data_IF_907277912589
#
_entry.id   IF_907277912589
#
_cell.length_a   1.000
_cell.length_b   1.000
_cell.length_c   1.000
_cell.angle_alpha   90.00
_cell.angle_beta   90.00
_cell.angle_gamma   90.00
#
_symmetry.space_group_name_H-M   'P 1'
#
loop_
_entity.id
_entity.type
_entity.pdbx_description
1 polymer ?
#
# COMPACT_ATOMS: atom_id res chain seq x y z
N UNK A 1 -17.71 -3.20 -3.09
CA UNK A 1 -17.23 -2.31 -2.87
C UNK A 1 -16.89 -1.78 -4.11
N UNK A 2 -17.82 -1.13 -4.57
CA UNK A 2 -16.91 0.12 -5.71
C UNK A 2 -16.04 1.34 -5.09
N UNK A 3 -14.89 1.06 -5.73
CA UNK A 3 -13.97 2.03 -5.33
C UNK A 3 -13.69 3.13 -5.76
N UNK A 4 -14.31 4.35 -6.08
CA UNK A 4 -14.21 5.23 -6.92
C UNK A 4 -13.81 6.38 -6.62
N UNK A 5 -12.22 6.15 -7.09
CA UNK A 5 -11.24 7.18 -7.33
C UNK A 5 -10.31 6.02 -6.45
N UNK A 6 -10.02 4.83 -6.16
CA UNK A 6 -9.70 3.46 -5.46
C UNK A 6 -7.82 4.13 -5.20
N UNK A 7 -7.19 4.89 -5.77
CA UNK A 7 -5.88 5.65 -5.99
C UNK A 7 -6.07 6.93 -5.80
N UNK A 8 -5.44 7.16 -4.81
CA UNK A 8 -5.22 8.36 -4.13
C UNK A 8 -4.87 9.73 -5.41
N UNK A 9 -4.16 9.24 -6.23
CA UNK A 9 -3.93 9.97 -7.71
C UNK A 9 -5.04 10.71 -8.56
N UNK A 10 -6.41 10.01 -8.09
CA UNK A 10 -7.31 10.37 -8.87
C UNK A 10 -8.39 11.13 -7.80
N UNK A 11 -8.19 10.97 -6.78
CA UNK A 11 -8.91 12.03 -6.31
C UNK A 11 -8.47 13.39 -6.39
N UNK A 12 -9.25 14.36 -6.04
CA UNK A 12 -8.62 15.85 -6.44
C UNK A 12 -8.09 16.62 -5.52
N UNK A 13 -7.50 15.88 -3.97
CA UNK A 13 -6.06 16.23 -3.63
C UNK A 13 -5.35 16.15 -4.39
N UNK A 14 -5.01 14.66 -5.18
CA UNK A 14 -4.11 13.77 -5.59
C UNK A 14 -3.78 14.58 -7.26
N UNK A 15 -5.15 15.22 -7.50
CA UNK A 15 -4.75 15.66 -8.97
C UNK A 15 -4.22 17.23 -8.98
N UNK A 16 -4.69 17.86 -7.68
CA UNK A 16 -4.42 19.13 -7.42
C UNK A 16 -2.59 18.97 -7.56
N UNK A 17 -1.90 17.87 -7.12
CA UNK A 17 -0.62 18.14 -7.25
C UNK A 17 0.08 17.99 -8.52
N UNK A 18 -0.50 17.41 -9.61
CA UNK A 18 -0.22 17.53 -10.59
C UNK A 18 0.35 18.98 -11.19
N UNK A 19 0.98 19.20 -11.81
CA UNK A 19 1.90 20.53 -11.89
C UNK A 19 2.35 21.51 -10.68
N UNK A 20 2.14 21.10 -9.50
CA UNK A 20 3.19 21.65 -8.50
C UNK A 20 4.34 21.45 -8.28
N UNK A 21 4.74 20.16 -8.65
CA UNK A 21 6.13 19.55 -8.47
C UNK A 21 6.42 18.00 -9.96
N UNK A 22 7.44 17.72 -9.95
CA UNK A 22 7.96 17.09 -10.45
C UNK A 22 7.18 15.64 -10.19
N UNK A 23 7.07 14.86 -11.40
CA UNK A 23 5.74 13.43 -11.14
C UNK A 23 6.45 13.10 -12.49
N UNK A 24 7.05 11.50 -11.98
CA UNK A 24 7.82 10.61 -12.71
C UNK A 24 7.01 9.18 -12.24
N UNK A 25 6.79 8.50 -13.78
CA UNK A 25 6.00 7.51 -14.01
C UNK A 25 6.85 6.46 -14.78
N UNK A 26 6.61 5.16 -14.22
CA UNK A 26 7.18 3.61 -15.50
C UNK A 26 6.39 3.75 -16.31
N UNK A 27 4.91 4.05 -16.35
CA UNK A 27 3.93 3.91 -17.03
C UNK A 27 4.43 4.03 -18.70
N UNK A 28 4.39 2.75 -19.56
CA UNK A 28 4.82 3.16 -21.02
C UNK A 28 3.52 2.36 -21.31
N UNK A 29 3.28 2.47 -22.65
CA UNK A 29 2.44 2.05 -23.96
C UNK A 29 2.30 0.02 -23.45
N UNK A 30 3.79 -0.31 -23.16
CA UNK A 30 4.22 -1.62 -23.52
C UNK A 30 3.33 -2.43 -21.90
N UNK A 31 3.24 -1.26 -21.03
CA UNK A 31 2.20 -1.79 -20.09
C UNK A 31 1.06 -2.29 -20.04
N UNK A 32 0.39 -1.85 -21.04
CA UNK A 32 -0.87 -2.29 -21.70
C UNK A 32 -0.94 -2.92 -22.66
N UNK A 33 0.26 -2.98 -23.60
CA UNK A 33 0.32 -4.45 -23.98
C UNK A 33 1.17 -5.28 -24.20
N UNK A 34 0.35 -6.83 -24.51
CA UNK A 34 1.15 -8.01 -24.33
C UNK A 34 2.41 -8.05 -25.06
N UNK A 35 3.38 -8.38 -24.28
CA UNK A 35 4.64 -8.68 -24.92
C UNK A 35 4.19 -10.48 -25.69
N UNK A 36 4.64 -10.42 -27.35
CA UNK A 36 4.58 -11.59 -28.25
C UNK A 36 4.81 -12.95 -27.53
N UNK A 37 3.89 -13.36 -27.61
CA UNK A 37 3.97 -14.97 -26.56
C UNK A 37 3.34 -14.67 -25.16
N UNK A 38 3.07 -13.61 -24.50
CA UNK A 38 2.83 -13.68 -23.71
C UNK A 38 1.13 -13.68 -23.32
N UNK A 39 0.71 -14.39 -22.36
CA UNK A 39 -0.65 -14.85 -22.38
C UNK A 39 -0.79 -13.90 -21.07
N UNK A 40 -0.96 -13.11 -20.20
CA UNK A 40 -1.07 -12.35 -19.90
C UNK A 40 -0.57 -11.02 -19.75
N UNK A 41 -0.60 -9.83 -19.34
CA UNK A 41 -0.41 -8.41 -19.45
C UNK A 41 -0.16 -7.72 -18.21
N UNK A 42 -0.81 -8.16 -17.39
CA UNK A 42 -0.83 -7.97 -15.76
C UNK A 42 -0.30 -9.29 -14.94
N UNK A 43 0.32 -9.51 -13.85
CA UNK A 43 0.47 -10.07 -12.94
C UNK A 43 0.84 -9.40 -11.73
N UNK A 44 -0.34 -9.89 -11.24
CA UNK A 44 0.29 -9.57 -9.23
C UNK A 44 0.82 -10.57 -8.27
N UNK A 45 1.93 -10.97 -7.60
CA UNK A 45 1.87 -11.39 -6.94
C UNK A 45 2.11 -10.54 -5.25
N UNK A 46 1.00 -11.37 -4.83
CA UNK A 46 1.16 -11.17 -3.03
C UNK A 46 1.89 -12.02 -2.23
N UNK A 47 3.03 -11.70 -1.26
CA UNK A 47 2.89 -12.40 -0.18
C UNK A 47 2.84 -11.80 1.09
N UNK A 48 2.13 -13.03 1.99
CA UNK A 48 2.13 -12.90 3.51
C UNK A 48 2.77 -13.82 4.31
N UNK A 49 3.48 -13.28 5.49
CA UNK A 49 4.37 -14.09 6.14
C UNK A 49 4.33 -13.27 7.67
N UNK A 50 3.91 -14.20 8.35
CA UNK A 50 3.62 -13.81 9.80
C UNK A 50 5.10 -14.93 10.27
N UNK A 51 5.65 -14.35 11.57
CA UNK A 51 6.88 -14.69 11.93
C UNK A 51 6.63 -14.32 13.62
N UNK A 52 6.44 -15.75 14.36
CA UNK A 52 5.97 -14.74 16.15
C UNK A 52 7.79 -14.97 16.38
N UNK A 53 8.04 -13.85 16.87
CA UNK A 53 9.61 -13.79 17.97
C UNK A 53 9.48 -13.43 19.33
N UNK A 54 9.96 -14.04 19.94
CA UNK A 54 9.45 -13.94 21.61
C UNK A 54 7.96 -13.55 21.87
N UNK A 55 7.55 -12.01 22.20
CA UNK A 55 6.25 -11.62 22.76
C UNK A 55 6.26 -10.63 21.14
N UNK A 56 6.66 -10.65 20.50
CA UNK A 56 6.51 -10.24 19.06
C UNK A 56 5.94 -10.73 17.99
N UNK A 57 4.59 -10.26 17.38
CA UNK A 57 4.17 -10.64 15.75
C UNK A 57 5.09 -10.07 14.95
N UNK A 58 5.44 -10.26 14.09
CA UNK A 58 5.64 -9.71 12.63
C UNK A 58 5.32 -9.85 11.64
N UNK A 59 4.61 -9.22 11.16
CA UNK A 59 3.71 -9.19 9.98
C UNK A 59 4.09 -8.37 8.88
N UNK A 60 4.53 -9.39 7.39
CA UNK A 60 5.33 -8.96 6.25
C UNK A 60 4.11 -9.32 5.02
N UNK A 61 3.87 -8.04 4.34
CA UNK A 61 2.94 -8.20 3.28
C UNK A 61 3.76 -7.36 1.92
N UNK A 62 4.28 -8.24 1.19
CA UNK A 62 4.39 -7.39 -0.01
C UNK A 62 3.21 -8.25 -1.46
N UNK A 63 3.73 -6.73 -2.48
CA UNK A 63 2.58 -7.01 -3.41
C UNK A 63 3.68 -6.31 -4.38
N UNK A 64 3.81 -7.34 -5.58
CA UNK A 64 4.67 -6.47 -6.99
C UNK A 64 3.37 -6.71 -8.15
N UNK A 65 3.29 -5.95 -9.15
CA UNK A 65 3.21 -6.35 -10.34
C UNK A 65 3.79 -5.34 -11.22
N UNK A 66 3.40 -5.14 -12.51
CA UNK A 66 4.02 -4.56 -13.24
C UNK A 66 4.27 -3.04 -13.33
N UNK A 67 3.55 -2.37 -12.22
CA UNK A 67 3.40 -0.80 -11.89
C UNK A 67 4.16 -0.69 -10.73
N UNK A 68 3.10 -1.43 -9.56
CA UNK A 68 3.45 -1.39 -8.35
C UNK A 68 4.51 -2.42 -7.47
N UNK A 69 5.40 -2.01 -6.42
CA UNK A 69 6.20 -2.80 -5.47
C UNK A 69 6.04 -1.72 -4.84
N UNK A 70 5.31 -2.54 -3.41
CA UNK A 70 5.17 -2.33 -2.09
C UNK A 70 5.75 -3.48 -1.61
N UNK A 71 6.36 -3.11 0.05
CA UNK A 71 7.00 -4.29 0.99
C UNK A 71 6.02 -3.75 2.23
N UNK A 72 5.63 -4.43 3.08
CA UNK A 72 5.24 -3.32 3.99
C UNK A 72 5.02 -4.54 5.12
N UNK A 73 6.01 -3.64 6.33
CA UNK A 73 5.90 -4.00 7.54
C UNK A 73 5.21 -3.50 9.04
N UNK A 74 4.89 -4.51 9.73
CA UNK A 74 4.36 -4.20 10.99
C UNK A 74 4.33 -5.14 12.12
N UNK A 75 4.29 -4.51 13.28
CA UNK A 75 4.80 -5.29 14.40
C UNK A 75 3.61 -5.09 15.38
N UNK A 76 3.01 -6.49 16.04
CA UNK A 76 1.76 -6.03 17.14
C UNK A 76 2.84 -7.02 18.58
N UNK A 77 2.79 -6.03 19.39
CA UNK A 77 3.26 -6.26 20.77
C UNK A 77 2.07 -7.22 21.57
N UNK A 78 2.14 -8.55 21.78
CA UNK A 78 1.31 -9.50 22.05
C UNK A 78 1.03 -9.35 23.28
N UNK A 79 2.03 -8.52 24.39
CA UNK A 79 1.18 -8.55 25.26
C UNK A 79 0.15 -7.67 25.68
N UNK A 80 0.29 -6.35 24.99
CA UNK A 80 -0.81 -5.07 25.00
C UNK A 80 -1.86 -5.41 23.89
N UNK A 81 -0.78 -6.16 22.62
CA UNK A 81 -1.98 -6.34 21.69
C UNK A 81 -2.41 -4.89 20.63
N UNK A 82 -1.06 -4.39 20.87
CA UNK A 82 -0.89 -2.93 20.08
C UNK A 82 0.25 -3.12 18.99
N UNK A 83 -0.10 -2.52 17.77
CA UNK A 83 0.95 -2.33 16.71
C UNK A 83 2.08 -1.35 17.14
N UNK A 84 3.30 -1.38 17.22
CA UNK A 84 4.54 -1.05 18.43
C UNK A 84 5.85 -0.56 17.24
N UNK A 85 5.17 -1.01 15.65
CA UNK A 85 6.24 -0.53 14.66
C UNK A 85 5.35 -0.74 13.20
N UNK A 86 5.26 0.13 12.48
CA UNK A 86 4.69 0.13 10.93
C UNK A 86 5.84 0.74 10.21
N UNK A 87 6.24 0.22 8.67
CA UNK A 87 6.79 0.72 7.57
C UNK A 87 6.38 0.05 6.21
N UNK A 88 6.64 1.05 5.28
CA UNK A 88 6.71 0.08 4.44
C UNK A 88 8.13 0.89 3.25
N UNK A 89 8.21 -0.29 2.26
CA UNK A 89 9.58 0.44 1.33
C UNK A 89 8.35 -0.04 -0.26
N UNK A 90 8.53 1.16 -0.85
CA UNK A 90 8.26 1.20 -1.95
C UNK A 90 8.76 1.36 -3.54
N UNK A 91 8.79 0.37 -3.99
CA UNK A 91 9.75 0.19 -4.95
C UNK A 91 9.53 0.64 -6.35
N UNK A 92 8.23 0.52 -6.38
CA UNK A 92 7.79 1.18 -7.53
C UNK A 92 6.18 1.88 -7.48
N UNK A 93 6.50 3.25 -7.66
CA UNK A 93 4.58 3.78 -7.62
C UNK A 93 4.23 4.26 -8.96
N UNK A 94 3.06 4.01 -9.29
CA UNK A 94 2.39 4.39 -10.86
C UNK A 94 2.93 5.72 -11.25
N UNK A 95 3.03 6.54 -9.78
CA UNK A 95 3.02 8.32 -10.11
C UNK A 95 4.05 8.88 -9.03
N UNK A 96 4.97 8.65 -9.18
CA UNK A 96 6.24 8.82 -8.22
C UNK A 96 5.94 10.40 -7.72
N UNK A 97 6.52 10.86 -6.75
CA UNK A 97 6.25 12.56 -6.13
C UNK A 97 4.56 12.66 -6.14
N UNK A 98 3.45 12.07 -6.41
CA UNK A 98 1.90 11.91 -5.66
C UNK A 98 1.83 10.67 -5.60
N UNK A 99 2.21 9.11 -5.21
CA UNK A 99 1.25 8.08 -4.91
C UNK A 99 2.57 7.98 -3.26
N UNK A 100 3.28 9.19 -3.24
CA UNK A 100 4.78 8.88 -2.32
C UNK A 100 3.79 9.21 -1.00
N UNK A 101 2.90 10.74 -1.26
CA UNK A 101 1.99 11.08 0.41
C UNK A 101 1.45 10.12 0.65
N UNK A 102 0.27 8.94 0.50
CA UNK A 102 -0.24 8.15 1.06
C UNK A 102 0.56 7.10 1.68
N UNK A 103 2.21 6.53 1.02
CA UNK A 103 2.75 5.85 1.62
C UNK A 103 3.00 6.15 3.03
N UNK A 104 3.65 7.45 3.69
CA UNK A 104 3.75 8.29 4.68
C UNK A 104 2.77 7.82 6.07
N UNK A 105 1.60 7.25 5.31
CA UNK A 105 0.82 6.99 6.38
C UNK A 105 0.84 5.63 7.37
N UNK A 106 1.67 5.10 6.68
CA UNK A 106 1.74 3.59 7.35
C UNK A 106 1.99 3.84 9.01
N UNK A 107 3.05 5.01 9.39
CA UNK A 107 3.27 5.06 10.64
C UNK A 107 1.98 5.13 11.44
N UNK A 108 0.85 5.37 11.20
CA UNK A 108 -0.27 6.09 11.50
C UNK A 108 -0.88 4.66 12.29
N UNK A 109 -0.72 3.68 11.33
CA UNK A 109 -0.82 2.04 12.31
C UNK A 109 -0.35 1.99 14.08
N UNK A 110 1.07 2.98 14.08
CA UNK A 110 1.79 2.46 15.44
C UNK A 110 0.52 3.31 16.66
N UNK A 111 0.26 2.57 17.45
CA UNK A 111 -0.78 2.56 18.61
C UNK A 111 -2.00 2.02 18.37
N UNK A 112 -2.26 1.68 17.37
CA UNK A 112 -3.40 1.02 16.83
C UNK A 112 -3.78 -0.50 17.69
N UNK A 113 -4.51 -0.89 18.53
CA UNK A 113 -5.19 -2.20 18.86
C UNK A 113 -5.15 -3.02 17.71
N UNK A 114 -4.69 -4.29 17.66
CA UNK A 114 -4.83 -5.10 16.99
C UNK A 114 -5.97 -6.27 17.34
N UNK A 115 -7.37 -5.75 17.12
CA UNK A 115 -8.61 -6.37 17.79
C UNK A 115 -9.50 -6.77 16.36
N UNK A 116 -10.89 -6.52 16.43
CA UNK A 116 -11.72 -6.98 15.96
C UNK A 116 -12.06 -5.82 14.33
N UNK A 117 -11.95 -4.54 15.22
CA UNK A 117 -11.92 -3.31 14.65
C UNK A 117 -10.54 -2.54 13.67
N UNK A 118 -9.33 -3.32 13.66
CA UNK A 118 -8.30 -2.87 13.16
C UNK A 118 -8.61 -2.72 11.68
N UNK A 119 -8.96 -3.93 10.99
CA UNK A 119 -9.75 -3.66 9.48
C UNK A 119 -10.31 -2.22 9.62
N UNK A 120 -11.31 -1.48 10.36
CA UNK A 120 -11.88 -0.31 10.07
C UNK A 120 -11.31 0.61 10.04
N UNK A 121 -10.25 0.35 11.30
CA UNK A 121 -9.52 1.93 11.25
C UNK A 121 -7.96 1.97 10.32
N UNK A 122 -7.45 0.46 9.81
CA UNK A 122 -6.60 0.75 9.06
C UNK A 122 -7.37 1.16 7.61
N UNK A 123 -8.87 1.05 7.30
CA UNK A 123 -9.54 2.00 6.15
C UNK A 123 -9.22 3.06 6.34
N UNK A 124 -9.62 3.48 7.33
CA UNK A 124 -9.63 5.18 7.41
C UNK A 124 -8.24 5.37 7.27
N UNK A 125 -6.87 4.81 7.59
CA UNK A 125 -5.97 5.22 7.74
C UNK A 125 -5.15 5.39 6.63
N UNK A 126 -5.59 4.03 5.93
CA UNK A 126 -4.72 3.99 4.86
C UNK A 126 -5.69 3.94 3.44
N UNK A 127 -6.96 3.64 3.46
CA UNK A 127 -7.70 3.02 2.47
C UNK A 127 -9.33 4.37 2.19
N UNK A 128 -8.94 5.56 3.39
CA UNK A 128 -9.86 6.89 3.19
C UNK A 128 -8.89 7.63 1.78
N UNK A 129 -9.91 8.65 1.73
CA UNK A 129 -9.70 9.69 0.57
C UNK A 129 -8.30 10.23 0.15
N UNK A 130 -7.65 10.15 1.44
CA UNK A 130 -6.31 10.86 1.24
C UNK A 130 -5.19 9.32 1.23
N UNK A 131 -5.56 7.82 1.11
CA UNK A 131 -4.79 7.06 1.54
C UNK A 131 -4.64 6.28 0.11
N UNK A 132 -4.28 5.11 0.11
CA UNK A 132 -3.49 4.18 -1.10
C UNK A 132 -4.36 3.05 -1.22
N UNK A 133 -5.45 2.85 -1.72
CA UNK A 133 -6.05 1.11 -1.93
C UNK A 133 -5.23 0.10 -2.06
N UNK A 134 -4.27 0.46 -2.76
CA UNK A 134 -3.20 -0.91 -2.63
C UNK A 134 -2.29 -1.60 -1.32
N UNK A 135 -2.17 -0.02 -0.88
CA UNK A 135 -1.06 -0.34 0.64
C UNK A 135 -2.64 -1.00 1.70
N UNK A 136 -3.48 -0.68 1.52
CA UNK A 136 -4.53 -1.35 2.37
C UNK A 136 -5.00 -2.24 2.37
N UNK A 137 -4.80 -2.83 0.65
CA UNK A 137 -5.25 -4.30 0.06
C UNK A 137 -4.37 -5.06 0.66
N UNK A 138 -3.00 -4.63 1.09
CA UNK A 138 -1.96 -5.16 1.21
C UNK A 138 -2.31 -5.53 3.30
N UNK A 139 -2.83 -5.07 3.90
CA UNK A 139 -3.44 -5.02 4.97
C UNK A 139 -4.80 -5.48 5.84
N UNK A 140 -5.41 -6.23 4.96
CA UNK A 140 -6.72 -6.79 4.99
C UNK A 140 -6.98 -8.44 4.43
#
# INVERSE_FOLDING_TARGET
MDLPNSCFTYSEAGRALLGTRPVTTPMTPALYTPPPGARKIFVRKKRSRLVLTARRLHLFHSMHDNVHGFDLHYEVDLDSGTIVAADSITSRLPYQGICTEPQRKVAAMIGQPADASLRKRTQTLLGGEAGCAQLYDLTV
#
